data_IF_914440092999
#
_entry.id   IF_914440092999
#
_cell.length_a   1.000
_cell.length_b   1.000
_cell.length_c   1.000
_cell.angle_alpha   90.00
_cell.angle_beta   90.00
_cell.angle_gamma   90.00
#
_symmetry.space_group_name_H-M   'P 1'
#
loop_
_entity.id
_entity.type
_entity.pdbx_description
1 polymer ?
#
# COMPACT_ATOMS: atom_id res chain seq x y z
N UNK A 1 24.86 36.24 8.12
CA UNK A 1 25.24 35.15 7.03
C UNK A 1 26.20 34.00 8.48
N UNK A 2 25.62 33.00 8.67
CA UNK A 2 25.23 31.74 7.35
C UNK A 2 24.47 31.00 8.19
N UNK A 3 23.70 30.17 7.47
CA UNK A 3 22.44 29.57 8.30
C UNK A 3 22.72 28.17 8.98
N UNK A 4 22.29 27.75 9.64
CA UNK A 4 21.92 26.30 10.56
C UNK A 4 21.99 25.79 9.45
N UNK A 5 22.84 24.35 9.74
CA UNK A 5 22.89 23.21 8.98
C UNK A 5 21.80 22.52 9.33
N UNK A 6 20.98 22.28 8.52
CA UNK A 6 19.86 21.38 8.38
C UNK A 6 20.50 20.05 8.19
N UNK A 7 20.78 18.88 9.24
CA UNK A 7 20.65 17.81 9.21
C UNK A 7 19.89 17.17 8.52
N UNK A 8 20.85 16.64 7.11
CA UNK A 8 20.06 15.70 6.37
C UNK A 8 20.23 14.87 6.75
N UNK A 9 18.92 13.50 7.27
CA UNK A 9 19.46 12.31 7.84
C UNK A 9 20.31 11.72 6.52
N UNK A 10 20.68 11.20 6.49
CA UNK A 10 21.84 9.98 5.70
C UNK A 10 20.92 8.92 5.31
N UNK A 11 21.14 8.38 4.33
CA UNK A 11 20.64 7.22 4.14
C UNK A 11 20.63 5.77 5.08
N UNK A 12 19.25 6.01 5.23
CA UNK A 12 19.11 4.63 6.26
C UNK A 12 20.03 3.59 5.79
N UNK A 13 20.52 2.99 7.49
CA UNK A 13 21.35 1.88 6.99
C UNK A 13 21.02 0.37 6.36
N UNK A 14 22.07 -0.28 6.42
CA UNK A 14 22.16 -1.95 5.38
C UNK A 14 21.33 -2.41 6.76
N UNK A 15 21.01 -2.66 7.79
CA UNK A 15 20.26 -2.88 8.81
C UNK A 15 18.53 -2.37 8.56
N UNK A 16 18.45 -1.12 8.23
CA UNK A 16 16.77 -0.54 8.26
C UNK A 16 16.43 -1.16 6.89
N UNK A 17 17.11 -1.49 5.96
CA UNK A 17 16.50 -2.25 4.95
C UNK A 17 16.41 -3.10 5.14
N UNK A 18 17.36 -4.33 5.93
CA UNK A 18 16.82 -5.72 6.05
C UNK A 18 15.56 -5.85 6.46
N UNK A 19 15.11 -4.80 7.59
CA UNK A 19 14.08 -4.63 8.91
C UNK A 19 12.91 -4.55 7.82
N UNK A 20 12.94 -3.73 6.82
CA UNK A 20 11.81 -3.15 5.95
C UNK A 20 11.60 -4.39 5.09
N UNK A 21 13.05 -5.07 4.11
CA UNK A 21 12.63 -6.36 3.31
C UNK A 21 12.11 -7.48 4.27
N UNK A 22 12.57 -7.79 5.90
CA UNK A 22 11.65 -8.88 6.42
C UNK A 22 10.26 -8.80 6.51
N UNK A 23 9.87 -7.60 6.94
CA UNK A 23 8.47 -7.16 7.07
C UNK A 23 7.72 -6.86 5.87
N UNK A 24 8.20 -6.64 4.76
CA UNK A 24 7.64 -6.66 3.50
C UNK A 24 7.15 -8.08 3.10
N UNK A 25 8.34 -9.17 3.24
CA UNK A 25 8.07 -10.52 3.04
C UNK A 25 7.09 -10.93 3.95
N UNK A 26 7.32 -10.71 5.45
CA UNK A 26 6.11 -11.01 5.71
C UNK A 26 4.48 -10.09 5.71
N UNK A 27 4.47 -9.27 4.93
CA UNK A 27 3.58 -8.73 4.15
C UNK A 27 3.12 -9.58 2.86
N UNK A 28 3.82 -10.03 2.51
CA UNK A 28 3.70 -11.48 1.06
C UNK A 28 3.23 -12.35 1.82
N UNK A 29 3.67 -13.06 2.73
CA UNK A 29 3.24 -14.80 3.18
C UNK A 29 1.94 -14.16 4.37
N UNK A 30 0.94 -13.35 4.06
CA UNK A 30 -0.23 -13.20 4.49
C UNK A 30 -1.49 -13.46 3.56
N UNK A 31 -2.29 -14.62 4.01
CA UNK A 31 -3.16 -14.68 2.65
C UNK A 31 -4.47 -13.26 3.04
N UNK A 32 -4.45 -12.95 4.14
CA UNK A 32 -5.53 -11.56 3.96
C UNK A 32 -5.44 -10.26 3.25
N UNK A 33 -3.63 -10.08 3.43
CA UNK A 33 -3.42 -9.24 2.42
C UNK A 33 -3.25 -9.60 1.31
N UNK A 34 -3.13 -10.81 0.71
CA UNK A 34 -2.92 -10.63 -0.85
C UNK A 34 -4.46 -10.98 -1.15
N UNK A 35 -5.36 -11.39 -0.41
CA UNK A 35 -6.85 -10.85 -0.62
C UNK A 35 -7.05 -9.54 -1.15
N UNK A 36 -6.89 -8.69 -0.21
CA UNK A 36 -6.97 -7.33 0.17
C UNK A 36 -5.80 -6.56 -0.88
N UNK A 37 -5.21 -7.57 -1.67
CA UNK A 37 -4.20 -6.70 -2.83
C UNK A 37 -5.01 -7.07 -4.19
N UNK A 38 -5.85 -8.41 -3.87
CA UNK A 38 -6.85 -8.91 -5.24
C UNK A 38 -7.71 -7.66 -5.51
N UNK A 39 -8.85 -7.60 -3.90
CA UNK A 39 -9.68 -6.69 -4.26
C UNK A 39 -8.99 -5.48 -4.72
N UNK A 40 -8.13 -4.81 -4.09
CA UNK A 40 -8.13 -3.65 -4.33
C UNK A 40 -8.04 -3.39 -5.95
N UNK A 41 -6.88 -4.41 -6.45
CA UNK A 41 -6.60 -4.44 -7.81
C UNK A 41 -7.74 -4.35 -8.43
N UNK A 42 -9.10 -5.18 -8.22
CA UNK A 42 -10.42 -5.01 -8.82
C UNK A 42 -11.01 -4.09 -8.75
N UNK A 43 -11.16 -3.34 -7.48
CA UNK A 43 -11.56 -2.04 -7.90
C UNK A 43 -10.91 -0.72 -8.54
N UNK A 44 -9.92 -0.92 -8.46
CA UNK A 44 -9.01 -0.19 -9.57
C UNK A 44 -9.38 -0.30 -10.53
N UNK A 45 -9.10 -1.67 -11.32
CA UNK A 45 -9.80 -1.93 -12.72
C UNK A 45 -11.44 -1.65 -13.01
N UNK A 46 -12.03 -1.49 -12.21
CA UNK A 46 -13.57 -1.22 -11.92
C UNK A 46 -13.70 0.34 -12.30
N UNK A 47 -12.87 1.29 -11.87
CA UNK A 47 -12.88 2.94 -11.47
C UNK A 47 -12.72 3.60 -13.14
N UNK A 48 -13.72 3.43 -13.89
CA UNK A 48 -13.34 4.40 -14.88
C UNK A 48 -12.92 5.71 -15.06
N UNK A 49 -13.37 6.38 -13.82
CA UNK A 49 -13.05 7.62 -13.47
C UNK A 49 -11.22 7.92 -13.83
N UNK A 50 -10.65 6.97 -13.44
CA UNK A 50 -9.02 6.94 -13.11
C UNK A 50 -8.47 5.80 -14.10
N UNK A 51 -8.20 6.25 -15.44
CA UNK A 51 -7.46 5.13 -16.63
C UNK A 51 -6.47 4.83 -16.22
N UNK A 52 -5.34 5.86 -15.82
CA UNK A 52 -4.30 5.71 -15.43
C UNK A 52 -4.24 4.35 -14.30
N UNK A 53 -4.89 4.49 -13.50
CA UNK A 53 -4.96 3.36 -12.07
C UNK A 53 -5.53 2.23 -12.35
N UNK A 54 -6.75 2.65 -13.72
CA UNK A 54 -7.21 1.14 -13.83
C UNK A 54 -5.99 0.38 -14.81
N UNK A 55 -5.56 0.87 -15.84
CA UNK A 55 -4.34 0.28 -16.63
C UNK A 55 -3.22 0.08 -15.59
N UNK A 56 -2.83 -0.14 -14.77
CA UNK A 56 -1.95 -0.11 -13.76
C UNK A 56 -2.59 -1.78 -13.47
N UNK A 57 -3.89 -1.49 -12.62
CA UNK A 57 -4.35 -2.71 -12.14
C UNK A 57 -4.94 -3.56 -13.22
N UNK A 58 -5.17 -3.66 -14.63
CA UNK A 58 -5.48 -4.49 -15.49
C UNK A 58 -3.62 -5.09 -15.87
N UNK A 59 -2.86 -4.15 -15.73
CA UNK A 59 -1.30 -4.40 -16.43
C UNK A 59 -1.19 -5.36 -15.08
N UNK A 60 -1.31 -5.34 -13.96
CA UNK A 60 -1.01 -5.95 -12.62
C UNK A 60 -1.59 -7.73 -12.93
N UNK A 61 -3.39 -7.40 -12.86
CA UNK A 61 -4.17 -8.50 -12.77
C UNK A 61 -3.77 -9.46 -13.99
N UNK A 62 -3.35 -9.15 -15.13
CA UNK A 62 -3.45 -10.62 -16.39
C UNK A 62 -2.06 -10.26 -16.52
N UNK A 63 -1.15 -10.17 -15.82
CA UNK A 63 0.63 -10.70 -15.12
C UNK A 63 0.96 -9.89 -16.41
N UNK A 64 0.86 -9.01 -17.03
CA UNK A 64 1.51 -7.58 -18.04
C UNK A 64 2.67 -7.60 -17.26
N UNK A 65 2.75 -7.04 -16.07
CA UNK A 65 3.72 -6.42 -15.21
C UNK A 65 3.52 -6.77 -14.16
N UNK A 66 4.28 -7.58 -13.32
CA UNK A 66 5.15 -7.36 -11.51
C UNK A 66 4.41 -6.70 -10.59
N UNK A 67 3.33 -6.55 -9.80
CA UNK A 67 3.49 -5.65 -9.03
C UNK A 67 4.53 -4.21 -8.20
N UNK A 68 5.40 -5.11 -7.74
CA UNK A 68 6.45 -4.23 -7.85
C UNK A 68 7.13 -3.53 -9.26
N UNK A 69 6.95 -3.97 -9.93
CA UNK A 69 7.72 -3.40 -11.46
C UNK A 69 6.47 -2.20 -11.85
N UNK A 70 5.35 -2.51 -11.60
CA UNK A 70 4.29 -1.78 -12.16
C UNK A 70 4.56 -0.37 -10.65
N UNK A 71 4.52 -0.54 -9.39
CA UNK A 71 4.49 0.61 -8.62
C UNK A 71 6.19 1.51 -8.65
N UNK A 72 7.21 0.34 -9.50
CA UNK A 72 8.58 1.43 -9.47
C UNK A 72 8.40 2.03 -10.99
N UNK A 73 7.13 1.73 -11.83
CA UNK A 73 7.12 2.08 -13.44
C UNK A 73 6.64 3.96 -13.02
N UNK A 74 7.80 4.56 -14.20
CA UNK A 74 7.71 5.92 -13.86
C UNK A 74 6.23 6.19 -15.14
N UNK A 75 5.25 5.31 -15.55
CA UNK A 75 3.94 5.48 -16.26
C UNK A 75 2.90 5.78 -14.97
N UNK A 76 3.46 5.36 -13.81
CA UNK A 76 2.04 5.47 -13.06
C UNK A 76 2.32 6.59 -11.81
N UNK A 77 3.65 6.83 -11.78
CA UNK A 77 4.28 7.63 -10.63
C UNK A 77 4.27 9.03 -10.08
N UNK A 78 3.35 9.76 -10.91
CA UNK A 78 2.82 10.79 -11.01
C UNK A 78 1.31 10.71 -10.03
N UNK A 79 0.76 9.16 -10.63
CA UNK A 79 -0.77 9.33 -10.02
C UNK A 79 -0.70 9.13 -8.75
N UNK A 80 0.40 8.21 -8.40
CA UNK A 80 0.39 7.50 -7.08
C UNK A 80 0.79 8.64 -6.20
N UNK A 81 1.46 9.36 -6.67
CA UNK A 81 2.45 10.76 -5.84
C UNK A 81 1.36 11.54 -5.15
N UNK A 82 0.10 12.10 -6.22
CA UNK A 82 -1.06 12.57 -6.09
C UNK A 82 -1.47 12.16 -5.23
N UNK A 83 -2.16 10.76 -5.06
CA UNK A 83 -2.74 10.01 -4.08
C UNK A 83 -2.54 10.05 -3.04
N UNK A 84 -1.16 9.60 -2.92
CA UNK A 84 -0.04 9.26 -1.73
C UNK A 84 -0.21 11.00 -0.75
N UNK A 85 0.21 11.70 -1.90
CA UNK A 85 -0.13 13.60 -0.80
C UNK A 85 -1.24 13.70 -0.74
N UNK A 86 -2.42 13.54 -1.14
CA UNK A 86 -4.00 13.63 -1.08
C UNK A 86 -4.23 12.50 0.81
N UNK A 87 -3.75 11.65 0.91
CA UNK A 87 -3.85 10.67 1.88
C UNK A 87 -3.29 11.36 2.99
N UNK A 88 -1.95 11.46 2.83
CA UNK A 88 -0.93 12.23 4.33
C UNK A 88 -1.79 13.45 4.33
N UNK A 89 -2.56 14.31 3.49
CA UNK A 89 -2.45 15.84 3.78
C UNK A 89 -3.87 15.07 4.58
N UNK A 90 -4.96 14.61 4.35
CA UNK A 90 -6.06 13.77 4.97
C UNK A 90 -5.47 13.00 6.33
N UNK A 91 -4.59 12.42 6.41
CA UNK A 91 -4.29 11.63 7.77
C UNK A 91 -3.83 12.70 8.54
N UNK A 92 -2.83 13.52 8.04
CA UNK A 92 -2.35 14.36 9.13
C UNK A 92 -3.28 15.42 9.56
N UNK A 93 -4.27 15.55 9.34
CA UNK A 93 -5.86 16.72 9.94
C UNK A 93 -6.11 16.02 10.69
N UNK A 94 -6.04 14.38 10.86
CA UNK A 94 -7.06 13.71 12.13
C UNK A 94 -6.20 13.76 13.40
N UNK A 95 -7.00 13.65 14.60
CA UNK A 95 -6.74 13.53 15.69
C UNK A 95 -6.15 12.45 16.21
N UNK A 96 -5.24 11.90 17.12
CA UNK A 96 -4.52 10.80 17.42
C UNK A 96 -5.72 9.72 17.22
N UNK A 97 -7.15 9.78 18.18
CA UNK A 97 -7.53 9.43 18.77
C UNK A 97 -8.39 8.86 17.27
N UNK A 98 -8.75 9.88 15.96
CA UNK A 98 -9.09 9.07 14.96
C UNK A 98 -8.60 8.07 14.29
N UNK A 99 -6.96 9.00 14.61
CA UNK A 99 -5.90 7.60 13.84
C UNK A 99 -6.05 6.36 14.32
N UNK A 100 -6.31 6.11 15.65
CA UNK A 100 -6.58 5.19 16.47
C UNK A 100 -7.84 4.08 16.03
N UNK A 101 -8.48 5.11 15.50
CA UNK A 101 -9.81 4.66 15.14
C UNK A 101 -9.77 4.01 13.40
N UNK A 102 -8.83 4.31 13.11
CA UNK A 102 -8.68 4.38 11.03
C UNK A 102 -7.70 2.51 11.34
N UNK A 103 -6.85 2.40 12.35
CA UNK A 103 -5.95 1.66 12.48
C UNK A 103 -6.63 0.23 12.54
N UNK A 104 -7.78 0.51 13.62
CA UNK A 104 -8.14 -0.58 14.24
C UNK A 104 -9.39 -1.17 13.33
N UNK A 105 -10.33 -0.07 12.42
CA UNK A 105 -10.79 -0.44 11.64
C UNK A 105 -10.23 -1.36 10.35
N UNK A 106 -8.68 -0.80 10.17
CA UNK A 106 -7.84 -1.66 9.44
C UNK A 106 -7.50 -2.88 9.77
N UNK A 107 -7.15 -3.27 10.99
CA UNK A 107 -6.92 -4.25 11.79
C UNK A 107 -8.16 -5.35 11.89
N UNK A 108 -9.33 -5.20 11.95
CA UNK A 108 -10.50 -5.78 12.06
C UNK A 108 -11.10 -5.85 10.63
N UNK A 109 -10.29 -5.37 9.45
CA UNK A 109 -10.86 -5.53 7.92
C UNK A 109 -9.86 -6.45 7.45
N UNK A 110 -8.31 -6.86 8.21
CA UNK A 110 -7.21 -7.74 7.99
C UNK A 110 -7.86 -9.30 8.15
N UNK A 111 -8.27 -8.78 9.70
CA UNK A 111 -8.94 -10.27 10.03
C UNK A 111 -9.72 -10.75 9.56
N UNK A 112 -11.04 -9.84 9.16
CA UNK A 112 -12.01 -10.94 8.44
C UNK A 112 -11.65 -11.47 7.48
N UNK A 113 -10.49 -10.95 6.64
CA UNK A 113 -10.09 -11.21 5.39
C UNK A 113 -9.37 -13.02 5.79
N UNK A 114 -8.98 -12.99 6.68
CA UNK A 114 -8.22 -14.39 7.05
C UNK A 114 -9.37 -15.27 7.36
N UNK A 115 -10.63 -14.96 8.06
CA UNK A 115 -11.21 -15.46 8.85
C UNK A 115 -11.89 -16.51 7.66
N UNK A 116 -12.52 -15.61 6.08
CA UNK A 116 -13.38 -16.62 5.79
C UNK A 116 -12.48 -17.42 4.93
N UNK A 117 -11.34 -17.68 4.87
CA UNK A 117 -10.26 -18.80 4.18
C UNK A 117 -10.14 -20.34 5.02
N UNK A 118 -10.63 -20.12 6.45
CA UNK A 118 -10.96 -21.00 7.17
C UNK A 118 -12.07 -22.13 6.75
N UNK A 119 -12.88 -21.49 6.45
CA UNK A 119 -14.77 -21.91 5.86
C UNK A 119 -14.69 -21.74 4.97
N UNK A 120 -13.67 -21.65 3.91
CA UNK A 120 -13.41 -21.84 2.68
C UNK A 120 -13.18 -23.71 1.84
N UNK A 121 -11.83 -23.76 2.92
CA UNK A 121 -11.37 -24.94 2.95
C UNK A 121 -11.73 -25.85 3.54
N UNK A 122 -12.80 -25.93 4.33
CA UNK A 122 -13.88 -26.48 5.12
C UNK A 122 -14.91 -27.37 4.62
N UNK A 123 -15.48 -26.53 3.16
CA UNK A 123 -16.84 -26.93 2.38
C UNK A 123 -16.47 -28.08 1.44
#
# INVERSE_FOLDING_TARGET
MAMGSEEHPGPPSESYYEKEFAELRRLADDPGRERLLRRSLDILAGDRSRPVLRDFAEDVRHGRMGLAEAAASSAYTEEFTTHVRGFLDWYTQLSDDERGAQAAAGEACLASLTENDDLEEAS
#
